data_IF_918454325488
#
_entry.id   IF_918454325488
#
_cell.length_a   1.000
_cell.length_b   1.000
_cell.length_c   1.000
_cell.angle_alpha   90.00
_cell.angle_beta   90.00
_cell.angle_gamma   90.00
#
_symmetry.space_group_name_H-M   'P 1'
#
loop_
_entity.id
_entity.type
_entity.pdbx_description
1 polymer ?
#
# COMPACT_ATOMS: atom_id res chain seq x y z
N UNK A 1 -3.93 -23.11 -15.74
CA UNK A 1 -5.69 -23.20 -15.77
C UNK A 1 -6.04 -24.15 -14.60
N UNK A 2 -6.30 -24.26 -13.62
CA UNK A 2 -7.57 -24.84 -12.75
C UNK A 2 -8.78 -24.35 -12.01
N UNK A 3 -9.51 -24.26 -12.30
CA UNK A 3 -10.86 -23.71 -11.93
C UNK A 3 -10.89 -23.75 -10.30
N UNK A 4 -10.91 -22.86 -9.64
CA UNK A 4 -11.68 -22.64 -8.41
C UNK A 4 -12.72 -22.26 -7.74
N UNK A 5 -13.55 -23.02 -8.02
CA UNK A 5 -15.10 -21.79 -7.16
C UNK A 5 -14.68 -20.69 -6.79
N UNK A 6 -15.00 -19.31 -7.46
CA UNK A 6 -14.63 -18.09 -7.14
C UNK A 6 -15.23 -17.76 -6.14
N UNK A 7 -15.46 -17.55 -5.22
CA UNK A 7 -16.44 -16.93 -4.27
C UNK A 7 -15.89 -16.65 -3.13
N UNK A 8 -14.78 -17.30 -2.53
CA UNK A 8 -14.15 -16.76 -1.33
C UNK A 8 -13.10 -16.61 -1.53
N UNK A 9 -12.24 -17.06 -2.58
CA UNK A 9 -10.70 -17.15 -2.63
C UNK A 9 -10.71 -16.05 -2.67
N UNK A 10 -11.59 -15.26 -3.42
CA UNK A 10 -11.40 -13.42 -4.47
C UNK A 10 -11.22 -12.21 -3.24
N UNK A 11 -11.04 -12.63 -2.63
CA UNK A 11 -11.55 -11.19 -1.49
C UNK A 11 -10.42 -10.70 -1.28
N UNK A 12 -10.16 -9.01 -1.66
CA UNK A 12 -9.18 -8.00 -1.60
C UNK A 12 -8.18 -8.69 -2.61
N UNK A 13 -8.07 -9.71 -3.53
CA UNK A 13 -6.85 -9.68 -4.21
C UNK A 13 -6.17 -8.56 -5.11
N UNK A 14 -6.83 -8.14 -5.36
CA UNK A 14 -6.13 -6.50 -5.93
C UNK A 14 -5.30 -6.03 -4.98
N UNK A 15 -6.12 -5.98 -3.72
CA UNK A 15 -5.57 -5.04 -2.62
C UNK A 15 -4.53 -5.66 -1.81
N UNK A 16 -4.03 -7.30 -2.21
CA UNK A 16 -3.31 -8.01 -1.70
C UNK A 16 -1.40 -7.88 -2.52
N UNK A 17 -2.47 -7.89 -3.89
CA UNK A 17 -0.86 -7.90 -5.14
C UNK A 17 -0.50 -6.45 -4.84
N UNK A 18 -0.74 -5.08 -4.63
CA UNK A 18 -0.42 -4.21 -4.48
C UNK A 18 0.01 -4.18 -2.89
N UNK A 19 -0.26 -4.86 -2.11
CA UNK A 19 0.55 -5.05 -0.63
C UNK A 19 1.67 -5.68 -1.03
N UNK A 20 1.75 -7.06 -1.60
CA UNK A 20 2.92 -7.70 -1.96
C UNK A 20 4.01 -6.83 -2.85
N UNK A 21 3.48 -6.16 -3.98
CA UNK A 21 4.36 -4.90 -4.83
C UNK A 21 5.05 -4.46 -3.52
N UNK A 22 5.03 -3.80 -2.65
CA UNK A 22 5.29 -2.63 -1.76
C UNK A 22 6.30 -3.25 -1.01
N UNK A 23 5.68 -4.66 -0.12
CA UNK A 23 6.75 -5.43 0.25
C UNK A 23 7.76 -5.81 -0.32
N UNK A 24 7.82 -6.56 -1.85
CA UNK A 24 8.50 -6.56 -2.59
C UNK A 24 9.79 -5.40 -2.34
N UNK A 25 9.36 -4.73 -2.82
CA UNK A 25 10.35 -3.63 -2.93
C UNK A 25 11.06 -3.02 -1.45
N UNK A 26 10.14 -3.02 -0.70
CA UNK A 26 10.75 -3.15 0.57
C UNK A 26 11.99 -4.27 0.95
N UNK A 27 11.77 -5.26 0.73
CA UNK A 27 12.57 -6.58 0.52
C UNK A 27 14.01 -5.98 0.10
N UNK A 28 13.38 -5.81 -1.05
CA UNK A 28 14.75 -5.55 -2.74
C UNK A 28 15.72 -4.09 -1.94
N UNK A 29 15.50 -3.22 -1.26
CA UNK A 29 15.72 -1.94 -0.90
C UNK A 29 16.78 -2.48 0.75
N UNK A 30 16.09 -3.74 1.94
CA UNK A 30 17.14 -4.10 2.56
C UNK A 30 17.94 -4.96 2.15
N UNK A 31 17.63 -5.45 0.97
CA UNK A 31 18.74 -6.38 0.12
C UNK A 31 19.81 -5.15 -0.52
N UNK A 32 19.91 -4.24 -0.40
CA UNK A 32 20.94 -3.19 -1.54
C UNK A 32 20.32 -3.27 -2.58
N UNK A 33 19.04 -4.12 -3.46
CA UNK A 33 18.66 -3.89 -4.51
C UNK A 33 17.67 -2.77 -4.86
N UNK A 34 17.56 -1.72 -4.06
CA UNK A 34 17.02 -0.28 -4.27
C UNK A 34 17.98 1.10 -3.81
N UNK A 35 17.80 1.86 -3.32
CA UNK A 35 18.28 2.82 -3.06
C UNK A 35 18.99 3.03 -1.76
N UNK A 36 19.73 3.41 -1.64
CA UNK A 36 21.16 3.65 -0.50
C UNK A 36 21.70 4.78 -0.12
N UNK A 37 21.27 5.57 0.89
CA UNK A 37 21.20 6.90 1.15
C UNK A 37 22.28 6.79 2.56
N UNK A 38 23.44 7.52 2.19
CA UNK A 38 24.24 7.74 3.08
C UNK A 38 24.05 9.47 4.26
N UNK A 39 24.18 9.30 5.05
CA UNK A 39 23.99 10.22 6.45
C UNK A 39 24.83 10.30 7.23
N UNK A 40 25.57 11.28 7.19
CA UNK A 40 26.31 11.67 8.48
C UNK A 40 25.95 10.94 10.17
N UNK A 41 26.62 10.69 10.79
CA UNK A 41 26.25 9.96 11.82
C UNK A 41 26.46 11.15 12.98
N UNK A 42 25.77 10.84 14.25
CA UNK A 42 25.98 11.77 15.74
C UNK A 42 27.20 11.30 16.20
N UNK A 43 27.98 10.90 16.00
CA UNK A 43 28.75 9.80 17.13
C UNK A 43 30.32 10.70 16.64
N UNK A 44 30.38 11.16 18.36
CA UNK A 44 31.11 12.15 18.38
C UNK A 44 32.90 11.05 19.14
N UNK A 45 34.07 11.80 18.73
CA UNK A 45 35.44 11.18 18.07
C UNK A 45 35.22 9.95 20.05
N UNK A 46 34.99 10.65 21.04
CA UNK A 46 34.68 10.20 22.06
C UNK A 46 33.96 9.04 22.46
N UNK A 47 33.11 8.92 21.67
CA UNK A 47 32.12 7.62 21.68
C UNK A 47 33.09 6.69 21.02
N UNK A 48 33.26 7.12 19.64
CA UNK A 48 33.67 6.17 18.57
C UNK A 48 35.01 5.30 18.96
N UNK A 49 35.74 6.27 19.94
CA UNK A 49 36.99 5.54 21.09
C UNK A 49 36.52 4.48 21.86
N UNK A 50 35.80 5.14 22.44
CA UNK A 50 35.13 4.27 23.80
C UNK A 50 34.85 2.91 23.28
N UNK A 51 33.96 2.91 22.15
CA UNK A 51 33.40 2.15 21.58
C UNK A 51 34.31 0.97 20.48
N UNK A 52 35.11 1.31 20.60
CA UNK A 52 35.84 0.46 19.10
C UNK A 52 35.72 0.76 18.07
N UNK A 53 35.09 1.70 17.75
CA UNK A 53 34.14 2.25 16.15
C UNK A 53 35.41 3.19 15.53
N UNK A 54 35.48 2.42 14.05
CA UNK A 54 36.96 2.62 13.60
C UNK A 54 36.16 3.07 11.77
N UNK A 55 36.48 4.30 11.23
CA UNK A 55 36.36 4.76 10.15
C UNK A 55 34.69 4.61 9.71
N UNK A 56 33.95 4.57 10.41
CA UNK A 56 32.07 4.53 10.46
C UNK A 56 31.79 6.72 10.80
N UNK A 57 31.85 7.20 9.47
CA UNK A 57 31.46 8.54 9.71
C UNK A 57 29.85 8.63 8.81
N UNK A 58 29.50 7.40 8.35
CA UNK A 58 28.20 7.48 7.42
C UNK A 58 26.90 6.54 8.13
N UNK A 59 25.96 6.38 8.98
CA UNK A 59 24.50 5.77 8.29
C UNK A 59 24.70 5.44 7.11
N UNK A 60 24.34 3.68 7.01
CA UNK A 60 23.93 3.29 5.42
C UNK A 60 21.82 3.49 5.88
N UNK A 61 21.35 4.13 5.00
CA UNK A 61 19.90 3.88 4.93
C UNK A 61 19.50 3.20 3.55
N UNK A 62 18.63 2.32 4.12
CA UNK A 62 17.72 1.54 2.48
C UNK A 62 16.60 2.27 2.71
N UNK A 63 16.07 2.48 1.12
CA UNK A 63 14.70 3.52 1.53
C UNK A 63 14.29 2.81 -0.01
N UNK A 64 12.76 2.97 -0.02
CA UNK A 64 11.93 2.59 -1.36
C UNK A 64 11.17 3.83 -1.72
N UNK A 65 10.91 3.78 -2.74
CA UNK A 65 10.15 5.12 -3.88
C UNK A 65 8.61 4.93 -3.84
N UNK A 66 7.85 5.55 -3.19
CA UNK A 66 6.44 4.61 -3.53
C UNK A 66 5.66 6.00 -3.97
N UNK A 67 4.63 5.92 -4.78
CA UNK A 67 3.87 6.96 -5.25
C UNK A 67 2.49 7.29 -3.60
N UNK A 68 2.48 8.73 -3.20
CA UNK A 68 1.85 8.92 -2.18
C UNK A 68 0.45 8.57 -1.56
N UNK A 69 -0.24 8.64 -3.51
CA UNK A 69 -1.66 7.86 -3.10
C UNK A 69 -1.72 6.25 -2.72
N UNK A 70 -0.66 5.55 -3.83
CA UNK A 70 -0.75 4.41 -3.55
C UNK A 70 -0.49 3.78 -1.97
N UNK A 71 0.50 4.47 -1.40
CA UNK A 71 0.86 4.39 0.06
C UNK A 71 -0.45 4.83 1.00
N UNK A 72 -1.58 5.82 0.69
CA UNK A 72 -2.54 6.29 1.09
C UNK A 72 -3.73 4.78 1.23
N UNK A 73 -3.66 4.71 -0.48
CA UNK A 73 -4.42 3.39 -0.69
C UNK A 73 -4.42 2.39 0.55
N UNK A 74 -2.80 2.07 0.68
CA UNK A 74 -2.32 0.68 1.32
C UNK A 74 -2.97 0.97 2.53
N UNK A 75 -2.50 1.82 3.22
CA UNK A 75 -2.64 2.59 4.68
C UNK A 75 -4.00 2.27 5.27
N UNK A 76 -5.34 2.62 4.51
CA UNK A 76 -6.62 2.73 4.38
C UNK A 76 -7.59 1.39 4.36
N UNK A 77 -6.96 0.44 3.02
CA UNK A 77 -7.52 -1.01 2.93
C UNK A 77 -6.43 -2.06 3.46
N UNK A 78 -5.70 -2.27 3.92
CA UNK A 78 -4.51 -3.23 4.70
C UNK A 78 -5.77 -3.58 5.50
N UNK A 79 -5.43 -2.61 6.72
CA UNK A 79 -6.72 -2.86 7.87
C UNK A 79 -8.03 -3.55 8.23
N UNK A 80 -8.83 -3.48 6.55
CA UNK A 80 -9.66 -3.86 6.23
C UNK A 80 -9.60 -5.52 6.24
N UNK A 81 -8.32 -5.51 5.32
CA UNK A 81 -8.24 -7.05 5.60
C UNK A 81 -8.13 -7.98 6.49
N UNK A 82 -7.62 -7.53 7.39
CA UNK A 82 -7.13 -8.25 8.78
C UNK A 82 -8.14 -9.17 9.10
N UNK A 83 -9.52 -8.77 8.83
CA UNK A 83 -11.29 -8.95 9.51
C UNK A 83 -10.93 -11.04 8.47
N UNK A 84 -10.57 -10.78 6.93
CA UNK A 84 -10.58 -12.09 6.33
C UNK A 84 -9.19 -12.58 6.67
N UNK A 85 -8.22 -12.06 7.00
CA UNK A 85 -6.94 -12.59 6.70
C UNK A 85 -6.59 -13.86 8.06
N UNK A 86 -7.20 -13.28 9.41
CA UNK A 86 -7.26 -14.62 10.28
C UNK A 86 -7.59 -15.63 10.37
N UNK A 87 -9.07 -15.68 9.22
CA UNK A 87 -8.96 -17.03 8.87
C UNK A 87 -8.02 -17.83 7.84
N UNK A 88 -7.19 -17.30 7.40
CA UNK A 88 -6.99 -17.96 6.16
C UNK A 88 -5.01 -17.70 5.96
N UNK A 89 -4.65 -17.04 6.88
CA UNK A 89 -2.99 -16.58 7.49
C UNK A 89 -2.51 -18.57 7.03
N UNK A 90 -1.73 -18.58 6.46
CA UNK A 90 -0.50 -19.52 6.45
C UNK A 90 -1.39 -20.79 5.36
N UNK A 91 -2.38 -20.52 4.99
CA UNK A 91 -2.90 -21.38 4.33
C UNK A 91 -2.60 -21.25 2.43
N UNK A 92 -2.25 -22.28 1.87
CA UNK A 92 -1.99 -21.91 0.63
C UNK A 92 -2.73 -22.71 -0.18
N UNK A 93 -3.29 -23.73 -0.33
CA UNK A 93 -3.92 -24.73 -0.66
C UNK A 93 -5.13 -25.39 -0.74
N UNK A 94 -6.39 -26.38 -0.93
CA UNK A 94 -7.07 -26.98 -0.55
C UNK A 94 -6.56 -28.27 0.76
N UNK A 95 -5.44 -28.79 0.20
CA UNK A 95 -4.58 -30.17 0.74
C UNK A 95 -4.28 -29.06 2.17
N UNK A 96 -4.00 -27.82 2.35
CA UNK A 96 -3.06 -27.30 3.50
C UNK A 96 -4.11 -27.26 4.50
N UNK A 97 -5.38 -27.33 3.97
CA UNK A 97 -6.49 -27.87 4.87
C UNK A 97 -6.55 -28.74 5.68
N UNK A 98 -6.10 -29.94 5.29
CA UNK A 98 -5.81 -31.11 6.01
C UNK A 98 -4.70 -31.32 6.92
N UNK A 99 -3.88 -30.47 6.54
CA UNK A 99 -2.11 -30.84 6.67
C UNK A 99 -2.23 -29.27 7.24
N UNK A 100 -2.40 -29.21 9.02
CA UNK A 100 -2.20 -27.83 9.18
C UNK A 100 -0.92 -27.12 9.13
N UNK A 101 -0.69 -26.54 8.04
CA UNK A 101 1.10 -25.90 8.20
C UNK A 101 1.01 -24.82 9.20
N UNK A 102 1.49 -24.86 10.37
CA UNK A 102 1.48 -23.63 11.57
C UNK A 102 2.27 -22.55 10.75
N UNK A 103 1.65 -22.05 10.13
CA UNK A 103 1.74 -20.01 10.83
C UNK A 103 1.05 -20.46 12.34
N UNK A 104 2.11 -20.21 12.96
CA UNK A 104 1.63 -19.60 14.36
C UNK A 104 0.67 -18.75 14.87
N UNK A 105 -0.08 -18.38 15.52
CA UNK A 105 -1.01 -17.01 15.72
C UNK A 105 0.02 -16.01 15.95
N UNK A 106 1.13 -16.35 16.39
CA UNK A 106 2.50 -15.45 16.59
C UNK A 106 2.77 -14.93 15.40
N UNK A 107 3.01 -15.77 14.93
CA UNK A 107 3.18 -14.95 12.69
C UNK A 107 2.68 -13.64 12.56
N UNK A 108 0.89 -14.35 12.61
CA UNK A 108 0.31 -13.39 12.32
C UNK A 108 0.66 -12.07 12.82
N UNK A 109 0.21 -12.52 14.06
CA UNK A 109 0.09 -11.12 15.21
C UNK A 109 1.15 -10.26 14.73
N UNK A 110 2.38 -10.81 14.50
CA UNK A 110 4.00 -10.42 14.25
C UNK A 110 3.68 -9.02 12.97
N UNK A 111 3.53 -10.24 11.63
CA UNK A 111 2.69 -9.44 10.50
C UNK A 111 1.81 -8.19 10.79
N UNK A 112 0.61 -8.76 11.81
CA UNK A 112 -0.48 -7.55 11.28
C UNK A 112 0.40 -6.57 12.32
N UNK A 113 0.78 -7.08 13.43
CA UNK A 113 1.70 -5.20 14.07
C UNK A 113 2.84 -4.74 13.29
N UNK A 114 3.09 -5.23 11.86
CA UNK A 114 4.13 -4.68 11.33
C UNK A 114 3.25 -3.55 10.13
N UNK A 115 2.38 -4.36 9.77
CA UNK A 115 1.41 -3.86 8.69
C UNK A 115 0.69 -2.72 9.40
N UNK A 116 0.22 -2.65 10.66
CA UNK A 116 -0.27 -1.40 11.34
C UNK A 116 1.02 -0.51 11.51
N UNK A 117 2.18 -1.07 11.65
CA UNK A 117 2.81 0.41 11.82
C UNK A 117 2.68 0.90 10.82
N UNK A 118 3.20 0.49 9.49
CA UNK A 118 2.97 0.46 8.54
C UNK A 118 2.03 1.80 7.98
N UNK A 119 1.09 1.35 7.94
CA UNK A 119 -0.13 2.13 7.91
C UNK A 119 -0.05 3.44 8.71
N UNK A 120 0.61 3.67 10.14
CA UNK A 120 0.40 4.54 11.06
C UNK A 120 1.33 5.81 10.53
N UNK A 121 3.06 5.23 10.12
CA UNK A 121 3.86 5.90 9.84
C UNK A 121 3.30 6.56 8.32
N UNK A 122 2.90 6.13 7.64
CA UNK A 122 2.02 6.95 6.54
C UNK A 122 1.02 7.69 6.58
N UNK A 123 0.45 7.63 7.67
CA UNK A 123 -0.69 8.89 8.03
C UNK A 123 0.40 9.85 9.21
N UNK A 124 1.24 9.32 9.75
CA UNK A 124 1.96 10.85 10.43
C UNK A 124 2.60 11.32 9.49
N UNK A 125 3.20 10.86 8.27
CA UNK A 125 4.05 11.67 7.01
C UNK A 125 2.70 12.42 6.45
N UNK A 126 1.35 11.78 6.18
CA UNK A 126 0.06 12.46 5.60
C UNK A 126 0.33 13.91 6.59
N UNK A 127 -0.27 13.60 7.91
CA UNK A 127 -0.34 14.41 8.59
C UNK A 127 0.75 15.87 8.90
N UNK A 128 2.23 15.29 8.35
CA UNK A 128 3.07 16.30 8.25
C UNK A 128 3.27 17.07 7.23
N UNK A 129 2.38 16.90 5.75
CA UNK A 129 2.15 17.29 4.88
C UNK A 129 1.00 18.06 4.69
N UNK A 130 0.03 17.83 4.93
CA UNK A 130 -1.58 18.66 5.18
C UNK A 130 -1.50 19.33 6.19
N UNK A 131 -0.62 19.01 7.64
CA UNK A 131 -1.17 19.64 8.91
C UNK A 131 -2.52 18.82 9.68
N UNK A 132 -1.90 19.20 11.36
CA UNK A 132 -2.74 18.19 11.82
C UNK A 132 -3.94 18.95 12.07
N UNK A 133 -4.62 20.38 11.83
CA UNK A 133 -6.42 20.57 11.05
C UNK A 133 -6.55 20.01 10.19
N UNK A 134 -6.28 19.56 9.42
CA UNK A 134 -6.97 18.97 7.84
C UNK A 134 -6.85 17.75 7.93
N UNK A 135 -5.69 16.96 8.64
CA UNK A 135 -5.89 15.64 8.90
C UNK A 135 -6.29 14.89 9.77
N UNK A 136 -6.97 15.61 11.10
CA UNK A 136 -8.04 15.67 11.81
C UNK A 136 -9.44 15.83 11.23
N UNK A 137 -9.57 16.66 10.47
CA UNK A 137 -10.66 16.10 9.58
C UNK A 137 -10.95 15.09 8.40
N UNK A 138 -9.60 14.56 7.78
CA UNK A 138 -9.95 13.71 7.31
C UNK A 138 -10.27 12.44 7.92
N UNK A 139 -9.30 11.87 9.01
CA UNK A 139 -9.47 11.06 9.84
C UNK A 139 -10.55 10.63 10.36
N UNK A 140 -11.49 11.78 10.86
CA UNK A 140 -12.69 11.49 11.49
C UNK A 140 -13.74 11.17 10.16
N UNK A 141 -13.60 11.07 9.03
CA UNK A 141 -13.89 10.47 8.12
C UNK A 141 -13.56 8.91 7.58
N UNK A 142 -12.64 9.00 8.15
CA UNK A 142 -12.10 7.34 8.09
C UNK A 142 -12.89 7.02 8.80
N UNK A 143 -12.90 7.56 10.30
CA UNK A 143 -13.16 6.66 11.45
C UNK A 143 -14.90 6.19 11.50
N UNK A 144 -15.73 7.28 10.61
CA UNK A 144 -17.03 7.25 10.02
C UNK A 144 -17.09 6.15 8.95
N UNK A 145 -16.10 5.77 7.73
CA UNK A 145 -16.50 5.46 6.98
C UNK A 145 -16.98 3.40 7.43
N UNK A 146 -17.44 3.05 6.71
CA UNK A 146 -18.00 1.78 6.25
C UNK A 146 -17.81 1.00 5.37
N UNK A 147 -16.86 1.38 4.34
CA UNK A 147 -16.65 1.13 3.22
C UNK A 147 -15.49 -0.05 3.43
N UNK A 148 -15.76 -1.12 2.25
CA UNK A 148 -14.97 -2.21 2.32
C UNK A 148 -14.08 -2.32 1.21
N UNK A 149 -12.39 -2.43 1.18
CA UNK A 149 -12.25 -2.30 0.06
C UNK A 149 -12.09 -3.87 -0.66
N UNK A 150 -13.33 -4.72 -0.59
CA UNK A 150 -13.71 -5.71 -0.90
C UNK A 150 -14.05 -5.92 -2.32
N UNK A 151 -13.17 -6.64 -3.50
CA UNK A 151 -13.34 -6.81 -4.84
C UNK A 151 -13.79 -5.12 -5.18
N UNK A 152 -12.48 -3.85 -4.49
CA UNK A 152 -11.98 -3.08 -4.78
C UNK A 152 -11.08 -2.66 -6.18
N UNK A 153 -11.92 -1.95 -7.36
CA UNK A 153 -11.49 -1.52 -8.59
C UNK A 153 -10.08 -1.12 -8.55
N UNK A 154 -8.90 -1.72 -8.28
CA UNK A 154 -7.35 -0.65 -7.82
C UNK A 154 -6.98 -0.16 -9.32
N UNK A 155 -7.73 -0.46 -10.58
CA UNK A 155 -7.10 0.88 -11.64
C UNK A 155 -7.36 2.19 -11.42
N UNK A 156 -8.54 2.81 -10.77
CA UNK A 156 -8.96 3.75 -9.64
C UNK A 156 -7.36 4.58 -8.97
N UNK A 157 -7.24 3.26 -8.42
CA UNK A 157 -5.68 3.86 -7.37
C UNK A 157 -4.60 4.25 -8.46
N UNK A 158 -4.49 3.71 -9.89
CA UNK A 158 -3.74 4.33 -10.63
C UNK A 158 -4.04 5.59 -11.46
N UNK A 159 -5.27 5.52 -11.69
CA UNK A 159 -5.81 6.70 -12.18
C UNK A 159 -5.36 8.13 -10.98
N UNK A 160 -5.63 8.12 -9.56
CA UNK A 160 -4.99 9.03 -8.46
C UNK A 160 -3.79 9.06 -8.74
N UNK A 161 -2.75 8.01 -8.59
CA UNK A 161 -1.97 8.49 -8.98
C UNK A 161 -1.09 8.79 -10.16
N UNK A 162 -1.34 8.91 -11.30
CA UNK A 162 -1.36 9.48 -12.76
C UNK A 162 -2.06 11.08 -12.32
N UNK A 163 -2.75 11.23 -11.47
CA UNK A 163 -4.06 12.17 -11.26
C UNK A 163 -2.59 13.18 -10.36
N UNK A 164 -1.82 12.58 -9.47
CA UNK A 164 -1.37 13.36 -8.42
C UNK A 164 0.10 13.61 -9.04
N UNK A 165 0.57 12.91 -10.59
CA UNK A 165 2.12 12.87 -10.96
C UNK A 165 1.58 14.46 -11.90
N UNK A 166 0.80 14.54 -12.30
CA UNK A 166 0.45 15.46 -13.21
C UNK A 166 0.22 16.74 -12.72
N UNK A 167 -0.48 16.76 -11.48
CA UNK A 167 -0.45 18.21 -10.56
C UNK A 167 0.68 18.74 -9.83
N UNK A 168 0.42 19.75 -10.39
CA UNK A 168 1.70 20.86 -10.28
C UNK A 168 1.74 20.37 -8.46
N UNK A 169 3.32 21.01 -8.51
CA UNK A 169 4.12 20.83 -6.78
C UNK A 169 3.09 21.62 -5.81
N UNK A 170 3.12 22.96 -6.67
CA UNK A 170 2.40 23.55 -5.57
C UNK A 170 0.70 23.05 -4.58
N UNK A 171 0.38 22.87 -5.48
CA UNK A 171 -1.16 22.24 -5.97
C UNK A 171 -1.36 20.61 -5.30
N UNK A 172 0.11 19.81 -4.61
CA UNK A 172 -0.30 18.72 -4.12
C UNK A 172 -0.23 18.24 -3.42
N UNK A 173 -0.24 19.14 -2.33
CA UNK A 173 -1.15 19.23 -1.32
C UNK A 173 -2.34 19.07 -1.32
N UNK A 174 -3.00 19.97 -1.50
CA UNK A 174 -4.43 19.86 -2.01
C UNK A 174 -4.99 18.75 -2.50
N UNK A 175 -4.08 18.34 -3.68
CA UNK A 175 -4.28 16.87 -4.37
C UNK A 175 -4.39 15.58 -3.66
N UNK A 176 -3.48 15.48 -2.66
CA UNK A 176 -3.57 14.69 -1.86
C UNK A 176 -4.68 14.27 -0.58
N UNK A 177 -5.60 15.97 -0.19
CA UNK A 177 -6.59 15.83 0.73
C UNK A 177 -7.49 14.94 0.18
N UNK A 178 -7.55 15.46 -1.28
CA UNK A 178 -8.45 15.18 -2.60
C UNK A 178 -9.14 14.00 -2.67
N UNK A 179 -7.54 13.13 -2.62
CA UNK A 179 -7.21 11.70 -3.33
C UNK A 179 -7.85 11.03 -2.12
N UNK A 180 -7.47 11.46 -0.47
CA UNK A 180 -7.47 10.95 0.48
C UNK A 180 -9.31 10.26 0.77
N UNK A 181 -9.84 11.39 0.44
CA UNK A 181 -11.24 11.44 0.66
C UNK A 181 -11.87 10.60 -0.70
N UNK A 182 -11.56 10.45 -1.38
CA UNK A 182 -11.86 9.78 -2.90
C UNK A 182 -11.74 8.24 -2.47
N UNK A 183 -10.40 7.47 -1.97
CA UNK A 183 -10.13 6.43 -1.34
C UNK A 183 -11.21 6.16 0.18
N UNK A 184 -11.32 7.21 1.11
CA UNK A 184 -12.12 6.83 2.24
C UNK A 184 -13.62 6.46 1.66
N UNK A 185 -14.06 7.24 1.07
CA UNK A 185 -15.42 7.25 0.03
C UNK A 185 -15.78 7.44 -1.27
N UNK A 186 -16.14 6.01 -1.93
CA UNK A 186 -15.85 5.83 -3.67
C UNK A 186 -17.00 6.84 -3.77
N UNK A 187 -16.17 8.25 -4.70
CA UNK A 187 -16.61 9.14 -5.66
C UNK A 187 -17.29 8.54 -6.73
N UNK A 188 -18.00 9.26 -7.26
CA UNK A 188 -19.25 9.24 -8.83
C UNK A 188 -18.00 8.93 -9.86
N UNK A 189 -16.63 9.12 -10.02
CA UNK A 189 -16.11 8.67 -10.90
C UNK A 189 -15.30 7.28 -10.52
N UNK A 190 -15.23 7.09 -9.54
CA UNK A 190 -14.78 5.41 -8.96
C UNK A 190 -15.95 4.51 -9.09
N UNK A 191 -17.25 4.89 -9.10
CA UNK A 191 -18.34 4.23 -9.70
C UNK A 191 -18.38 4.30 -10.90
N UNK A 192 -18.22 4.77 -11.71
CA UNK A 192 -18.20 4.96 -13.17
C UNK A 192 -17.51 3.94 -13.86
N UNK A 193 -16.36 4.01 -13.28
CA UNK A 193 -14.81 3.60 -13.52
C UNK A 193 -15.45 1.85 -13.35
N UNK A 194 -15.34 1.28 -11.78
CA UNK A 194 -15.66 0.31 -11.13
C UNK A 194 -17.07 -0.27 -12.46
N UNK A 195 -17.96 0.52 -12.65
CA UNK A 195 -19.02 -0.15 -13.29
C UNK A 195 -18.47 -0.40 -14.49
N UNK A 196 -17.71 0.25 -15.59
CA UNK A 196 -17.40 -0.27 -16.52
C UNK A 196 -16.54 -0.99 -16.41
N UNK A 197 -15.48 -1.24 -15.83
CA UNK A 197 -14.77 -2.47 -15.93
C UNK A 197 -15.43 -4.08 -15.40
N UNK A 198 -16.22 -3.94 -14.78
CA UNK A 198 -17.00 -4.87 -14.07
C UNK A 198 -17.84 -5.42 -15.44
N UNK A 199 -18.64 -3.98 -16.67
CA UNK A 199 -18.85 -4.73 -17.84
C UNK A 199 -18.11 -5.40 -19.07
N UNK A 200 -16.92 -4.74 -18.52
CA UNK A 200 -16.24 -4.91 -20.00
C UNK A 200 -15.87 -6.82 -19.57
N UNK A 201 -15.22 -6.95 -17.82
CA UNK A 201 -14.82 -8.19 -17.59
C UNK A 201 -15.51 -9.15 -17.67
N UNK A 202 -17.35 -9.22 -17.66
CA UNK A 202 -18.53 -9.93 -17.97
C UNK A 202 -18.79 -9.90 -19.33
N UNK A 203 -18.66 -9.00 -19.96
CA UNK A 203 -18.63 -9.25 -21.74
C UNK A 203 -17.86 -10.14 -22.23
N UNK A 204 -16.56 -10.08 -21.92
CA UNK A 204 -14.87 -10.87 -22.07
C UNK A 204 -15.01 -11.79 -21.84
N UNK A 205 -15.57 -12.27 -20.10
CA UNK A 205 -14.94 -13.17 -19.42
C UNK A 205 -13.68 -13.54 -19.32
N UNK A 206 -12.67 -11.79 -18.90
CA UNK A 206 -11.57 -11.89 -18.26
C UNK A 206 -11.52 -11.15 -16.89
N UNK A 207 -10.95 -11.54 -16.26
CA UNK A 207 -10.80 -11.13 -14.52
C UNK A 207 -10.54 -9.22 -14.52
N UNK A 208 -11.35 -9.00 -13.64
CA UNK A 208 -11.18 -7.23 -12.95
C UNK A 208 -9.84 -6.75 -13.48
N UNK A 209 -9.39 -7.71 -12.96
CA UNK A 209 -7.65 -7.09 -12.75
C UNK A 209 -7.24 -7.46 -13.98
N UNK A 210 -7.31 -8.20 -15.14
CA UNK A 210 -7.15 -8.32 -15.96
C UNK A 210 -7.68 -7.43 -17.16
N UNK A 211 -8.13 -6.48 -16.84
CA UNK A 211 -8.89 -5.27 -18.05
C UNK A 211 -7.89 -4.08 -18.05
N UNK A 212 -7.58 -3.89 -18.93
CA UNK A 212 -6.35 -2.91 -19.48
C UNK A 212 -6.92 -1.52 -19.52
N UNK A 213 -6.43 -0.51 -19.14
CA UNK A 213 -7.37 0.66 -19.76
C UNK A 213 -5.42 1.47 -20.22
N UNK A 214 -5.65 1.78 -21.84
CA UNK A 214 -4.73 2.33 -22.24
C UNK A 214 -4.61 3.83 -21.58
N UNK A 215 -6.21 4.63 -20.84
CA UNK A 215 -5.67 5.67 -20.49
C UNK A 215 -4.66 5.86 -19.32
N UNK A 216 -4.20 4.91 -18.42
CA UNK A 216 -3.42 4.72 -17.20
C UNK A 216 -2.04 4.39 -17.15
N UNK A 217 -1.71 4.98 -18.66
CA UNK A 217 -0.34 4.48 -19.11
C UNK A 217 0.91 5.36 -18.17
N UNK A 218 1.91 4.99 -17.10
CA UNK A 218 2.57 5.92 -16.44
C UNK A 218 3.96 6.70 -17.72
N UNK A 219 4.24 7.09 -16.68
CA UNK A 219 5.51 7.68 -17.76
C UNK A 219 6.40 7.14 -17.42
N UNK A 220 7.57 6.94 -18.26
CA UNK A 220 8.73 6.17 -18.13
C UNK A 220 9.68 6.66 -17.02
N UNK A 221 9.21 7.76 -16.42
CA UNK A 221 10.72 8.28 -15.82
C UNK A 221 9.51 8.93 -14.50
N UNK A 222 10.04 8.72 -12.90
CA UNK A 222 9.04 9.90 -12.35
C UNK A 222 10.39 10.69 -11.16
N UNK A 223 10.21 11.74 -11.68
CA UNK A 223 11.20 12.71 -10.42
C UNK A 223 10.87 12.10 -8.80
N UNK A 224 11.32 11.76 -7.83
CA UNK A 224 10.65 11.58 -7.01
C UNK A 224 11.29 12.42 -5.78
#
# INVERSE_FOLDING_TARGET
MTGVDSNEAGLYDEVKMRLLGLCYDIRHAYMGDREVVLKDNVLNEDLKEEMGIKNCEQNIYYSVNVLYPEALFLALAVPNMFICCNYYYGKRDECDQEFKMFSSNSDYLKDKALLMLLSAVIFQSLEEVIGSDEFNKVYKLIEKSREYYIHYVTQYVDYCNLEFLKTDINKRKDKLIDITKKFIKPSKEYQRMEKRIKEYSQKHQIPIYAVEDDNLEYPNEIEW
#
